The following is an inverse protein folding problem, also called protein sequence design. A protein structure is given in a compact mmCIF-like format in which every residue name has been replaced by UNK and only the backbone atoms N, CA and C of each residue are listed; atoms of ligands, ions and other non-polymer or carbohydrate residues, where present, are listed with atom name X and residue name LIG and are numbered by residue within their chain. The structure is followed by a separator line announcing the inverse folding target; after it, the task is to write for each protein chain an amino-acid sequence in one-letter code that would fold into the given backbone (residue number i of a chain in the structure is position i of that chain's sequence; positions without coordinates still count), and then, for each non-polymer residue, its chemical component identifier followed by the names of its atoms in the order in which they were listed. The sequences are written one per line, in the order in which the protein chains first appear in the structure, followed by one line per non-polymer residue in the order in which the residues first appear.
data_IF_431769751447
#
_entry.id   IF_431769751447
#
_cell.length_a   1.000
_cell.length_b   1.000
_cell.length_c   1.000
_cell.angle_alpha   90.00
_cell.angle_beta   90.00
_cell.angle_gamma   90.00
#
_symmetry.space_group_name_H-M   'P 1'
#
loop_
_entity.id
_entity.type
_entity.pdbx_description
1 polymer ?
#
# COMPACT_ATOMS: atom_id res chain seq x y z
N UNK A 1 -13.80 -17.31 8.60
CA UNK A 1 -13.05 -16.62 7.71
C UNK A 1 -11.56 -16.42 8.41
N UNK A 2 -10.48 -15.85 7.87
CA UNK A 2 -9.35 -15.26 8.24
C UNK A 2 -9.08 -13.87 8.62
N UNK A 3 -10.31 -13.30 8.79
CA UNK A 3 -10.09 -11.42 8.62
C UNK A 3 -12.06 -11.33 9.44
N UNK A 4 -12.65 -12.72 9.86
CA UNK A 4 -14.02 -12.10 10.42
C UNK A 4 -14.26 -11.33 11.56
N UNK A 5 -14.94 -10.43 10.98
CA UNK A 5 -15.74 -9.14 11.81
C UNK A 5 -14.58 -8.33 12.28
N UNK A 6 -12.81 -8.43 11.61
CA UNK A 6 -12.12 -7.18 12.05
C UNK A 6 -12.33 -6.12 11.01
N UNK A 7 -12.22 -4.69 11.93
CA UNK A 7 -12.10 -3.79 11.02
C UNK A 7 -11.22 -3.42 10.63
N UNK A 8 -10.60 -2.86 9.45
CA UNK A 8 -9.45 -2.93 8.51
C UNK A 8 -9.50 -1.78 7.76
N UNK A 9 -8.83 -0.72 7.96
CA UNK A 9 -8.60 0.54 7.62
C UNK A 9 -7.74 0.46 6.07
N UNK A 10 -8.16 0.52 4.97
CA UNK A 10 -7.22 0.66 3.66
C UNK A 10 -6.97 2.16 3.04
N UNK A 11 -5.51 2.65 3.15
CA UNK A 11 -5.41 4.55 2.55
C UNK A 11 -5.34 4.04 1.40
N UNK A 12 -5.40 4.66 0.38
CA UNK A 12 -5.72 4.82 -1.21
C UNK A 12 -6.23 3.85 -1.58
N UNK A 13 -7.35 3.20 -0.87
CA UNK A 13 -8.42 1.79 -1.32
C UNK A 13 -9.51 2.67 -2.77
N UNK A 14 -8.99 3.62 -2.77
CA UNK A 14 -9.89 4.18 -3.78
C UNK A 14 -8.86 3.67 -5.39
N UNK A 15 -7.73 3.32 -5.64
CA UNK A 15 -6.69 3.27 -6.12
C UNK A 15 -7.07 1.50 -6.70
N UNK A 16 -5.89 0.88 -8.00
CA UNK A 16 -6.37 -0.42 -8.20
C UNK A 16 -5.93 -1.71 -7.89
N UNK A 17 -4.68 -1.27 -6.72
CA UNK A 17 -3.76 -2.27 -5.92
C UNK A 17 -4.92 -2.41 -4.57
N UNK A 18 -5.33 -0.82 -4.15
CA UNK A 18 -5.93 -0.88 -2.92
C UNK A 18 -7.62 -1.29 -2.92
N UNK A 19 -8.02 -1.28 -3.71
CA UNK A 19 -9.71 -1.76 -4.38
C UNK A 19 -9.43 -3.26 -4.50
N UNK A 20 -8.45 -3.74 -4.89
CA UNK A 20 -8.40 -5.38 -4.67
C UNK A 20 -7.93 -5.83 -3.58
N UNK A 21 -7.39 -4.93 -2.60
CA UNK A 21 -7.06 -5.42 -0.81
C UNK A 21 -8.40 -5.02 -0.54
N UNK A 22 -9.26 -4.18 -0.81
CA UNK A 22 -10.46 -4.00 -0.18
C UNK A 22 -11.63 -5.45 -0.11
N UNK A 23 -11.16 -5.80 -1.55
CA UNK A 23 -12.24 -7.24 -2.11
C UNK A 23 -11.58 -7.95 -1.28
N UNK A 24 -10.21 -8.73 -1.58
CA UNK A 24 -9.51 -9.68 -0.15
C UNK A 24 -10.61 -9.49 1.26
N UNK A 25 -9.77 -8.49 1.47
CA UNK A 25 -10.61 -8.56 3.19
C UNK A 25 -12.16 -8.81 3.50
N UNK A 26 -12.92 -8.26 2.56
CA UNK A 26 -14.44 -8.48 2.36
C UNK A 26 -14.90 -10.03 1.72
N UNK A 27 -13.75 -10.43 1.01
CA UNK A 27 -14.04 -12.05 0.86
C UNK A 27 -13.40 -12.49 1.93
N UNK A 28 -12.33 -12.19 2.53
CA UNK A 28 -11.85 -13.15 4.19
C UNK A 28 -12.95 -12.58 5.25
N UNK A 29 -14.04 -12.32 5.14
CA UNK A 29 -14.84 -11.96 6.06
C UNK A 29 -14.54 -10.48 7.26
N UNK A 30 -13.79 -9.41 6.48
CA UNK A 30 -13.88 -8.25 7.12
C UNK A 30 -14.85 -7.36 6.79
N UNK A 31 -14.57 -6.32 7.51
CA UNK A 31 -15.22 -4.91 7.63
C UNK A 31 -14.25 -3.71 7.35
N UNK A 32 -14.57 -3.25 5.71
CA UNK A 32 -13.73 -2.60 4.70
C UNK A 32 -13.72 -1.27 5.49
N UNK A 33 -12.80 -0.19 5.74
CA UNK A 33 -12.91 1.15 5.74
C UNK A 33 -11.92 1.93 4.69
N UNK A 34 -12.58 2.08 3.76
CA UNK A 34 -12.02 2.88 2.36
C UNK A 34 -12.11 4.27 2.12
N UNK A 35 -10.68 4.53 2.62
CA UNK A 35 -9.88 5.84 2.44
C UNK A 35 -9.43 6.29 1.26
N UNK A 36 -9.70 7.62 0.99
CA UNK A 36 -9.04 8.37 -0.36
C UNK A 36 -9.85 9.71 -0.64
N UNK A 37 -9.00 10.18 -1.43
CA UNK A 37 -9.19 11.85 -1.35
C UNK A 37 -10.38 12.37 -2.77
N UNK A 38 -10.96 11.21 -3.24
CA UNK A 38 -12.48 11.17 -3.98
C UNK A 38 -13.25 10.38 -2.74
N UNK A 39 -14.06 11.22 -2.11
CA UNK A 39 -15.12 10.73 -1.37
C UNK A 39 -16.18 9.35 -2.00
N UNK A 40 -16.44 10.17 -3.42
CA UNK A 40 -17.66 9.45 -4.58
C UNK A 40 -16.89 8.28 -4.42
N UNK A 41 -15.95 8.39 -4.95
CA UNK A 41 -14.99 7.08 -5.25
C UNK A 41 -15.17 5.80 -4.25
N UNK A 42 -14.45 6.22 -3.39
CA UNK A 42 -14.65 5.76 -2.05
C UNK A 42 -16.13 5.29 -1.07
N UNK A 43 -17.09 5.50 -1.67
CA UNK A 43 -18.21 5.40 -1.46
C UNK A 43 -19.03 4.16 -2.62
N UNK A 44 -18.26 4.40 -3.29
CA UNK A 44 -19.08 3.55 -4.91
C UNK A 44 -17.67 2.36 -4.59
N UNK A 45 -16.93 2.03 -4.33
CA UNK A 45 -16.14 1.19 -4.02
C UNK A 45 -16.70 0.39 -2.79
N UNK A 46 -17.17 1.28 -1.87
CA UNK A 46 -18.00 0.35 -0.24
C UNK A 46 -19.87 0.02 -0.88
N UNK A 47 -20.16 0.78 -1.85
CA UNK A 47 -21.30 0.27 -1.90
C UNK A 47 -20.98 -1.33 -3.36
N UNK A 48 -20.14 -1.41 -4.24
CA UNK A 48 -20.04 -2.33 -4.60
C UNK A 48 -19.89 -3.53 -3.71
N UNK A 49 -18.90 -3.62 -2.92
CA UNK A 49 -18.70 -4.49 -1.70
C UNK A 49 -19.88 -5.04 -0.97
N UNK A 50 -20.79 -3.99 -0.45
CA UNK A 50 -22.25 -4.24 -0.24
C UNK A 50 -22.90 -5.08 -0.56
N UNK A 51 -22.78 -4.83 -1.87
CA UNK A 51 -23.99 -5.52 -2.96
C UNK A 51 -23.36 -6.74 -2.75
N UNK A 52 -22.03 -7.45 -2.93
CA UNK A 52 -21.50 -8.63 -2.56
C UNK A 52 -21.72 -9.11 -2.25
N UNK A 53 -22.58 -8.54 -0.49
CA UNK A 53 -22.81 -9.22 0.74
C UNK A 53 -21.69 -9.36 1.72
N UNK A 54 -20.65 -8.20 1.36
CA UNK A 54 -19.29 -7.59 2.55
C UNK A 54 -20.15 -6.81 3.48
N UNK A 55 -19.46 -6.11 4.07
CA UNK A 55 -19.35 -4.70 4.75
C UNK A 55 -18.38 -3.97 5.00
N UNK A 56 -18.63 -2.49 4.50
CA UNK A 56 -17.73 -1.51 3.87
C UNK A 56 -18.52 -0.14 4.38
N UNK A 57 -17.18 0.92 4.16
CA UNK A 57 -17.58 1.86 4.31
C UNK A 57 -16.93 3.10 3.55
N UNK A 58 -17.18 4.10 2.71
CA UNK A 58 -15.92 4.83 1.99
C UNK A 58 -16.03 6.21 2.47
N UNK A 59 -14.57 6.65 3.14
CA UNK A 59 -14.48 7.73 3.59
C UNK A 59 -13.91 8.66 2.87
N UNK A 60 -13.90 10.27 2.84
CA UNK A 60 -12.82 11.07 2.49
C UNK A 60 -11.81 11.23 3.39
N UNK A 61 -10.34 10.73 2.99
CA UNK A 61 -9.08 11.27 3.73
C UNK A 61 -7.80 11.38 2.74
N UNK A 62 -6.96 12.69 3.13
CA UNK A 62 -5.76 13.23 2.45
C UNK A 62 -4.60 12.32 4.12
N UNK A 63 -4.09 11.56 3.06
CA UNK A 63 -3.29 11.13 3.95
C UNK A 63 -2.14 11.78 4.68
N UNK A 64 -2.18 12.93 3.91
CA UNK A 64 -0.67 13.95 4.80
C UNK A 64 -1.57 15.10 6.00
N UNK A 65 -3.41 15.21 5.72
CA UNK A 65 -3.82 15.99 6.47
C UNK A 65 -4.86 14.93 8.20
N UNK A 66 -3.57 15.82 9.30
CA UNK A 66 -4.53 14.85 10.37
C UNK A 66 -5.23 15.32 10.81
N UNK A 67 -6.28 16.24 10.50
CA UNK A 67 -7.61 16.39 10.66
C UNK A 67 -8.72 15.77 9.95
N UNK A 68 -8.69 15.62 8.46
CA UNK A 68 -9.12 14.50 7.98
C UNK A 68 -9.11 13.19 8.90
N UNK A 69 -7.62 12.42 9.02
CA UNK A 69 -7.33 11.27 9.38
C UNK A 69 -8.05 10.91 10.82
N UNK A 70 -8.09 12.03 11.23
CA UNK A 70 -9.26 11.93 12.51
C UNK A 70 -9.93 12.03 12.99
N UNK A 71 -10.95 12.57 11.90
CA UNK A 71 -11.78 12.58 11.42
C UNK A 71 -12.80 11.37 11.00
N UNK A 72 -12.14 11.27 9.95
CA UNK A 72 -12.09 9.17 9.48
C UNK A 72 -12.18 8.35 10.41
N UNK A 73 -11.24 8.33 11.47
CA UNK A 73 -11.04 7.50 12.83
C UNK A 73 -12.27 7.57 13.96
N UNK A 74 -12.59 9.02 13.80
CA UNK A 74 -13.59 9.08 14.35
C UNK A 74 -14.86 8.37 14.21
N UNK A 75 -15.03 8.55 12.77
CA UNK A 75 -16.48 7.81 12.05
C UNK A 75 -16.32 5.98 12.24
N UNK A 76 -15.25 5.66 12.39
CA UNK A 76 -15.15 3.83 12.24
C UNK A 76 -15.37 4.04 13.54
N UNK A 77 -14.71 4.44 15.03
CA UNK A 77 -15.04 4.04 16.16
C UNK A 77 -16.08 3.91 16.14
N UNK A 78 -17.09 4.96 16.01
CA UNK A 78 -18.67 5.53 16.28
C UNK A 78 -18.96 4.65 15.65
N UNK A 79 -18.79 4.21 14.70
CA UNK A 79 -19.73 2.88 13.65
C UNK A 79 -19.34 1.44 14.35
N UNK A 80 -17.77 0.97 14.23
CA UNK A 80 -17.52 -0.01 14.35
C UNK A 80 -16.98 -0.58 15.50
N UNK A 81 -16.49 0.38 16.79
CA UNK A 81 -15.98 0.25 18.18
C UNK A 81 -14.70 0.34 17.83
N UNK A 82 -13.82 -0.52 16.94
CA UNK A 82 -12.79 -0.57 17.32
C UNK A 82 -12.07 -0.95 15.41
N UNK A 83 -10.51 -1.02 15.85
CA UNK A 83 -9.52 -0.92 13.99
C UNK A 83 -8.93 -2.10 14.68
N UNK A 84 -8.99 -2.88 13.45
CA UNK A 84 -7.64 -4.26 13.88
C UNK A 84 -6.83 -4.29 12.93
N UNK A 85 -6.74 -3.47 11.95
CA UNK A 85 -5.82 -3.43 10.73
C UNK A 85 -5.81 -1.93 9.74
N UNK A 86 -4.80 -2.14 9.46
CA UNK A 86 -4.10 -0.99 8.80
C UNK A 86 -3.32 -1.46 7.64
N UNK A 87 -4.06 -0.88 6.05
CA UNK A 87 -3.27 -0.85 5.31
C UNK A 87 -2.50 0.32 4.50
N UNK A 88 -1.48 0.59 4.43
CA UNK A 88 -0.95 2.00 4.00
C UNK A 88 -1.00 1.36 2.69
N UNK A 89 -1.63 2.11 1.56
CA UNK A 89 -1.69 1.65 0.02
C UNK A 89 -1.72 3.03 -0.44
N UNK A 90 -2.17 4.00 0.09
CA UNK A 90 -1.53 5.52 -0.31
C UNK A 90 -0.15 5.66 -1.11
N UNK A 91 -0.13 6.19 -1.96
CA UNK A 91 1.81 5.74 -2.52
C UNK A 91 1.47 6.47 -4.36
N UNK A 92 2.41 6.78 -4.59
CA UNK A 92 2.83 6.69 -5.94
C UNK A 92 4.21 7.70 -6.65
N UNK A 93 4.23 7.60 -7.37
CA UNK A 93 5.32 8.76 -8.43
C UNK A 93 4.62 9.58 -8.88
N UNK A 94 4.79 11.17 -9.39
CA UNK A 94 4.13 12.19 -9.65
C UNK A 94 5.23 12.67 -10.76
N UNK A 95 4.41 13.17 -12.08
CA UNK A 95 4.64 13.29 -13.20
C UNK A 95 6.50 14.72 -13.02
N UNK A 96 6.25 15.35 -12.29
CA UNK A 96 7.14 16.31 -11.91
C UNK A 96 8.71 15.61 -11.36
N UNK A 97 8.17 14.62 -10.54
CA UNK A 97 9.62 13.48 -10.10
C UNK A 97 9.83 12.70 -10.85
N UNK A 98 9.68 12.69 -12.23
CA UNK A 98 10.00 11.17 -13.08
C UNK A 98 11.44 12.53 -13.85
N UNK A 99 12.45 11.62 -13.58
CA UNK A 99 14.03 11.83 -14.77
C UNK A 99 14.09 11.31 -15.59
N UNK A 100 13.66 12.30 -16.76
CA UNK A 100 14.18 11.50 -18.25
C UNK A 100 15.83 11.74 -18.46
N UNK A 101 15.82 10.94 -19.51
CA UNK A 101 17.45 10.35 -19.44
C UNK A 101 18.16 11.82 -20.06
N UNK A 102 17.54 12.69 -20.45
CA UNK A 102 18.32 13.60 -21.06
C UNK A 102 18.59 14.96 -19.89
N UNK A 103 17.95 14.54 -18.69
CA UNK A 103 18.30 15.41 -17.82
C UNK A 103 19.29 15.72 -17.18
N UNK A 104 19.68 17.12 -16.37
CA UNK A 104 21.03 17.12 -15.54
C UNK A 104 20.92 16.60 -14.40
N UNK A 105 21.27 15.16 -14.32
CA UNK A 105 21.45 14.64 -12.69
C UNK A 105 21.50 16.01 -11.97
N UNK A 106 22.67 16.85 -11.95
CA UNK A 106 23.20 18.18 -11.27
C UNK A 106 22.54 18.89 -10.76
N UNK A 107 20.86 18.76 -11.62
CA UNK A 107 20.14 19.94 -11.49
C UNK A 107 18.57 19.37 -10.77
N UNK A 108 18.45 18.67 -10.30
CA UNK A 108 17.26 17.48 -10.20
C UNK A 108 16.22 18.64 -9.30
N UNK A 109 14.66 18.45 -9.83
CA UNK A 109 13.78 19.34 -8.90
C UNK A 109 13.52 18.47 -7.38
N UNK A 110 14.38 19.06 -6.49
CA UNK A 110 14.21 19.00 -5.11
C UNK A 110 12.71 18.98 -4.48
N UNK A 111 12.11 19.86 -4.81
CA UNK A 111 10.54 19.73 -4.23
C UNK A 111 9.56 18.99 -5.01
N UNK A 112 9.73 18.48 -6.07
CA UNK A 112 9.00 17.50 -6.77
C UNK A 112 9.40 16.04 -6.13
N UNK A 113 10.83 15.68 -5.60
CA UNK A 113 11.20 14.65 -4.86
C UNK A 113 10.78 15.00 -3.94
N UNK A 114 10.75 15.92 -3.30
CA UNK A 114 10.39 15.91 -1.75
C UNK A 114 8.54 15.66 -1.77
N UNK A 115 7.87 16.15 -3.11
CA UNK A 115 6.87 16.48 -2.58
C UNK A 115 5.90 14.81 -2.72
N UNK A 116 7.05 13.69 -3.23
CA UNK A 116 6.76 12.28 -3.84
C UNK A 116 7.50 11.93 -2.30
N UNK A 117 8.02 11.74 -1.94
CA UNK A 117 9.03 11.22 -0.74
C UNK A 117 7.63 11.59 0.74
N UNK A 118 6.53 12.75 0.70
CA UNK A 118 5.92 13.24 1.51
C UNK A 118 4.77 12.07 1.67
N UNK A 119 4.36 12.23 0.32
CA UNK A 119 3.32 11.23 -0.21
C UNK A 119 3.33 9.88 0.45
N UNK A 120 4.25 9.81 0.02
CA UNK A 120 4.67 7.86 0.47
C UNK A 120 5.52 7.08 1.11
N UNK A 121 6.03 8.00 2.28
CA UNK A 121 6.66 7.95 3.33
C UNK A 121 5.99 8.59 4.43
N UNK A 122 5.24 10.16 4.52
CA UNK A 122 4.94 10.11 5.62
C UNK A 122 3.24 10.43 5.34
N UNK A 123 2.80 9.58 4.14
CA UNK A 123 1.43 9.02 3.86
C UNK A 123 1.05 7.43 4.62
N UNK A 124 2.25 6.88 5.12
CA UNK A 124 2.19 5.94 5.60
C UNK A 124 2.35 6.32 7.38
N UNK A 125 3.04 7.13 7.62
CA UNK A 125 3.56 6.94 8.98
C UNK A 125 2.62 7.65 9.78
N UNK A 126 1.46 9.11 9.02
CA UNK A 126 0.79 9.78 9.93
C UNK A 126 -0.85 9.21 10.31
N UNK A 127 -0.64 7.89 8.98
CA UNK A 127 -2.22 7.16 9.56
C UNK A 127 -1.89 5.91 10.41
N UNK A 128 -0.42 5.79 10.41
CA UNK A 128 -0.30 4.76 11.35
C UNK A 128 -0.30 5.42 12.71
N UNK A 129 0.20 6.78 12.86
CA UNK A 129 0.13 7.50 14.17
C UNK A 129 -1.62 7.82 14.89
N UNK A 130 -2.32 8.01 13.79
CA UNK A 130 -3.04 8.36 14.53
C UNK A 130 -4.24 6.91 14.45
N UNK A 131 -4.34 5.56 13.15
CA UNK A 131 -5.39 4.71 13.62
C UNK A 131 -4.51 3.82 14.41
N UNK A 132 -2.66 3.98 14.35
CA UNK A 132 -2.30 3.10 15.54
C UNK A 132 -2.76 3.22 17.41
N UNK A 133 -3.31 4.67 17.82
CA UNK A 133 -3.23 4.58 18.73
C UNK A 133 -4.89 3.84 19.30
N UNK A 134 -5.99 4.11 18.26
CA UNK A 134 -6.72 3.22 18.45
C UNK A 134 -6.64 1.84 18.46
N UNK A 135 -6.34 1.26 17.48
CA UNK A 135 -5.50 -0.06 17.57
C UNK A 135 -5.09 -0.73 18.74
N UNK A 136 -4.35 -0.03 19.46
CA UNK A 136 -3.76 0.37 20.61
C UNK A 136 -4.99 0.01 21.98
N UNK A 137 -5.93 0.56 21.96
CA UNK A 137 -7.00 1.19 22.64
C UNK A 137 -8.14 0.18 22.67
N UNK A 138 -8.35 -0.43 21.57
CA UNK A 138 -9.71 -1.31 21.21
C UNK A 138 -9.60 -2.66 20.57
N UNK A 139 -8.22 -3.05 19.85
CA UNK A 139 -8.05 -4.32 19.67
C UNK A 139 -7.12 -5.15 20.34
N UNK A 140 -7.67 -6.60 20.83
CA UNK A 140 -6.30 -6.97 21.44
C UNK A 140 -5.20 -7.85 20.44
N UNK A 141 -5.28 -7.78 19.24
CA UNK A 141 -4.31 -7.88 18.15
C UNK A 141 -4.58 -7.54 17.07
N UNK A 142 -3.92 -6.36 17.21
CA UNK A 142 -3.73 -5.68 15.53
C UNK A 142 -2.66 -5.99 14.60
N UNK A 143 -2.65 -5.78 12.67
CA UNK A 143 -1.42 -5.23 12.06
C UNK A 143 -1.77 -4.51 11.25
N UNK A 144 -0.67 -3.88 10.88
CA UNK A 144 -0.28 -2.80 9.99
C UNK A 144 0.46 -3.43 8.74
N UNK A 145 -0.21 -3.24 7.46
CA UNK A 145 0.89 -3.87 6.04
C UNK A 145 1.39 -2.67 5.60
N UNK A 146 2.28 -2.02 5.24
CA UNK A 146 2.59 -1.29 4.44
C UNK A 146 3.04 -1.74 3.35
N UNK A 147 2.70 -0.89 1.52
CA UNK A 147 3.15 -1.20 0.72
C UNK A 147 4.80 -1.05 0.27
N UNK A 148 4.98 -1.32 0.04
CA UNK A 148 7.05 -0.96 -0.40
C UNK A 148 7.12 -1.23 -1.96
N UNK A 149 8.09 -1.81 -2.48
CA UNK A 149 8.00 -1.55 -4.41
C UNK A 149 9.81 -2.28 -4.41
N UNK A 150 9.56 -3.18 -5.55
CA UNK A 150 11.08 -3.38 -6.18
C UNK A 150 11.97 -2.14 -6.20
N UNK A 151 11.54 -1.14 -6.54
CA UNK A 151 12.22 0.30 -6.28
C UNK A 151 13.01 0.28 -5.43
N UNK A 152 12.62 0.11 -4.20
CA UNK A 152 13.05 -0.17 -2.87
C UNK A 152 15.03 -0.92 -2.64
N UNK A 153 14.48 -1.82 -3.37
CA UNK A 153 15.56 -3.11 -3.49
C UNK A 153 16.49 -2.96 -4.60
N UNK A 154 15.77 -2.78 -5.66
CA UNK A 154 16.89 -2.39 -7.66
C UNK A 154 16.56 -0.98 -7.91
N UNK A 155 17.30 -1.10 -8.72
CA UNK A 155 17.53 0.03 -9.54
C UNK A 155 16.60 0.41 -10.55
N UNK A 156 15.39 1.01 -10.55
CA UNK A 156 14.22 1.36 -11.10
C UNK A 156 14.60 2.72 -11.90
N UNK A 157 15.20 3.19 -12.95
CA UNK A 157 15.43 3.84 -13.71
C UNK A 157 14.03 5.47 -13.61
N UNK A 158 14.49 6.73 -13.22
CA UNK A 158 13.56 7.87 -13.71
C UNK A 158 12.57 8.14 -12.86
N UNK A 159 12.73 7.16 -11.44
CA UNK A 159 11.63 7.90 -10.38
C UNK A 159 13.01 7.61 -8.92
N UNK A 160 13.36 8.38 -8.95
CA UNK A 160 14.58 8.29 -7.98
C UNK A 160 13.85 8.59 -6.16
N UNK A 161 13.01 9.82 -6.66
CA UNK A 161 12.02 10.23 -5.28
C UNK A 161 11.11 9.08 -4.90
N UNK A 162 11.13 8.13 -5.31
CA UNK A 162 9.77 7.06 -5.06
C UNK A 162 10.57 5.64 -4.47
N UNK A 163 11.43 5.35 -5.05
CA UNK A 163 13.21 4.46 -4.86
C UNK A 163 13.23 4.83 -3.55
N UNK A 164 13.67 6.50 -2.96
CA UNK A 164 14.17 6.48 -2.07
C UNK A 164 13.31 6.61 -0.67
N UNK A 165 11.71 6.96 -1.07
CA UNK A 165 10.34 6.92 -0.51
C UNK A 165 10.35 5.15 0.10
N UNK A 166 10.42 4.38 -0.89
CA UNK A 166 9.89 3.10 -0.78
C UNK A 166 11.03 2.62 -0.09
N UNK A 167 12.09 2.58 0.04
CA UNK A 167 13.59 2.10 0.50
C UNK A 167 13.50 2.48 2.31
N UNK A 168 12.93 4.08 2.23
CA UNK A 168 12.66 4.23 3.65
C UNK A 168 11.43 3.65 4.29
N UNK A 169 10.29 3.44 3.69
CA UNK A 169 9.10 2.53 4.13
C UNK A 169 9.38 1.17 4.82
N UNK A 170 10.18 0.44 3.98
CA UNK A 170 11.22 -1.15 4.58
C UNK A 170 12.11 -0.67 5.54
N UNK A 171 12.74 0.55 5.58
CA UNK A 171 13.08 0.45 6.84
C UNK A 171 12.59 1.09 8.20
N UNK A 172 11.45 2.14 8.10
CA UNK A 172 10.27 2.55 9.01
C UNK A 172 9.41 1.03 9.43
N UNK A 173 9.06 -0.19 8.20
CA UNK A 173 8.68 -1.08 8.98
C UNK A 173 9.01 -1.63 9.59
N UNK A 174 10.56 -2.01 9.54
CA UNK A 174 11.70 -2.79 10.66
C UNK A 174 11.61 -2.06 11.82
N UNK A 175 12.07 -0.86 12.03
CA UNK A 175 11.99 -0.57 13.28
C UNK A 175 10.97 0.32 13.82
N UNK A 176 10.02 0.23 13.39
CA UNK A 176 8.74 0.51 13.79
C UNK A 176 8.19 -0.79 14.73
N UNK A 177 8.10 -2.25 13.80
CA UNK A 177 7.48 -3.00 13.86
C UNK A 177 8.84 -3.54 15.54
N UNK A 178 9.92 -3.74 15.46
CA UNK A 178 10.56 -3.98 16.89
C UNK A 178 9.71 -3.13 18.25
N UNK A 179 9.93 -1.72 17.99
CA UNK A 179 9.80 -0.44 18.93
C UNK A 179 8.32 -1.35 19.58
N UNK A 180 7.00 -1.21 18.60
CA UNK A 180 5.94 -1.76 18.89
C UNK A 180 5.89 -3.24 19.73
N UNK A 181 6.71 -4.12 19.19
CA UNK A 181 6.91 -5.28 19.94
C UNK A 181 7.27 -5.49 21.23
N UNK A 182 8.34 -4.98 21.61
CA UNK A 182 8.81 -4.54 23.16
C UNK A 182 7.90 -3.29 23.53
N UNK A 183 7.59 -2.18 22.73
CA UNK A 183 6.42 -1.25 24.02
C UNK A 183 5.17 -1.89 24.34
N UNK A 184 4.78 -2.77 23.44
CA UNK A 184 3.04 -3.36 23.87
C UNK A 184 2.99 -4.92 23.42
N UNK A 185 4.09 -4.92 23.75
CA UNK A 185 4.11 -6.79 23.90
C UNK A 185 3.94 -7.46 22.86
N UNK A 186 4.14 -7.05 21.68
CA UNK A 186 3.32 -7.91 20.29
C UNK A 186 1.85 -7.78 19.98
N UNK A 187 1.59 -6.89 20.71
CA UNK A 187 -0.07 -6.28 20.45
C UNK A 187 -0.07 -5.70 18.95
N UNK A 188 0.64 -5.04 18.44
CA UNK A 188 0.62 -4.60 17.00
C UNK A 188 2.03 -5.03 16.42
N UNK A 189 1.52 -5.89 15.26
CA UNK A 189 2.33 -6.45 14.52
C UNK A 189 2.61 -5.05 12.63
N UNK A 190 3.69 -5.11 12.85
CA UNK A 190 3.96 -4.28 11.16
C UNK A 190 4.81 -5.24 9.98
N UNK A 191 4.50 -5.28 9.08
CA UNK A 191 5.35 -5.94 7.81
C UNK A 191 4.90 -4.96 6.76
N UNK A 192 5.51 -5.72 5.43
CA UNK A 192 5.15 -5.02 4.63
C UNK A 192 5.20 -5.86 3.35
N UNK A 193 4.42 -5.53 2.34
CA UNK A 193 4.58 -6.59 1.01
C UNK A 193 5.35 -5.55 -0.10
N UNK A 194 6.43 -6.10 -0.67
CA UNK A 194 6.97 -4.98 -2.18
C UNK A 194 6.69 -5.89 -3.29
N UNK A 195 5.87 -5.42 -4.12
CA UNK A 195 5.09 -5.95 -5.16
C UNK A 195 6.28 -5.46 -6.37
N UNK A 196 6.45 -6.11 -7.70
CA UNK A 196 7.03 -6.20 -8.65
C UNK A 196 6.23 -5.22 -9.68
N UNK A 197 5.87 -5.60 -11.13
CA UNK A 197 5.29 -4.91 -12.10
C UNK A 197 4.05 -5.34 -11.96
N UNK A 198 2.89 -4.16 -11.76
CA UNK A 198 1.71 -4.78 -11.98
C UNK A 198 1.13 -3.22 -12.36
N UNK A 199 0.03 -3.62 -13.50
CA UNK A 199 -0.39 -2.61 -14.54
C UNK A 199 -1.15 -1.53 -13.50
N UNK A 200 -0.97 -0.26 -13.22
CA UNK A 200 -1.99 0.53 -12.59
C UNK A 200 -2.24 1.67 -13.57
N UNK A 201 -3.25 2.93 -13.36
CA UNK A 201 -3.52 3.83 -13.72
C UNK A 201 -2.14 4.88 -13.91
N UNK A 202 -1.32 4.93 -12.74
CA UNK A 202 -0.28 5.39 -12.79
C UNK A 202 0.69 5.00 -13.42
N UNK A 203 1.01 3.69 -14.12
CA UNK A 203 2.17 3.60 -14.73
C UNK A 203 1.70 2.88 -16.21
N UNK A 204 0.26 2.66 -16.17
CA UNK A 204 0.14 1.89 -17.52
C UNK A 204 0.67 2.78 -18.81
N UNK A 205 0.98 4.06 -18.93
CA UNK A 205 1.20 4.57 -19.70
C UNK A 205 2.20 4.79 -20.66
N UNK A 206 3.13 4.20 -19.20
CA UNK A 206 4.79 3.94 -19.05
C UNK A 206 5.11 2.45 -20.15
N UNK A 207 4.10 1.73 -19.50
CA UNK A 207 4.88 0.21 -20.12
C UNK A 207 3.85 -0.35 -21.15
N UNK A 208 2.27 0.39 -21.17
CA UNK A 208 1.72 -0.56 -22.74
C UNK A 208 1.49 1.39 -23.43
N UNK A 209 1.52 0.54 -24.73
CA UNK A 209 0.45 1.93 -26.04
C UNK A 209 -0.78 1.94 -25.72
N UNK A 210 -1.19 2.89 -26.17
CA UNK A 210 -2.57 2.76 -26.52
C UNK A 210 -3.65 2.05 -27.00
N UNK A 211 -2.70 1.24 -28.18
CA UNK A 211 -3.28 -0.09 -28.36
C UNK A 211 -3.22 -1.18 -27.88
N UNK A 212 -2.44 -1.70 -26.53
CA UNK A 212 -2.44 -1.92 -25.55
C UNK A 212 -0.89 -2.86 -26.14
N UNK A 213 -0.44 -2.58 -26.75
CA UNK A 213 0.94 -3.50 -26.87
C UNK A 213 1.92 -2.68 -25.97
N UNK A 214 3.15 -3.54 -25.50
CA UNK A 214 4.04 -2.92 -24.90
C UNK A 214 4.59 -2.17 -25.38
N UNK A 215 5.07 -1.24 -24.30
CA UNK A 215 6.59 -0.12 -24.91
C UNK A 215 7.82 -0.41 -24.92
N UNK A 216 8.49 0.19 -25.13
CA UNK A 216 10.23 -0.81 -25.04
C UNK A 216 10.53 -1.00 -23.89
N UNK A 217 10.01 0.16 -22.59
CA UNK A 217 10.11 -0.27 -21.21
C UNK A 217 9.50 -1.20 -21.03
N UNK A 218 7.95 -1.92 -20.73
CA UNK A 218 6.93 -2.73 -20.55
C UNK A 218 8.10 -3.60 -21.56
N UNK A 219 8.60 -3.96 -22.26
CA UNK A 219 9.23 -5.11 -23.06
C UNK A 219 10.27 -5.21 -22.39
N UNK A 220 11.66 -4.37 -21.66
CA UNK A 220 12.14 -4.63 -20.50
C UNK A 220 11.85 -5.40 -19.30
N UNK A 221 10.53 -4.74 -18.33
CA UNK A 221 10.84 -5.31 -17.67
C UNK A 221 10.12 -6.59 -17.67
N UNK A 222 9.37 -6.81 -18.74
CA UNK A 222 8.94 -8.43 -19.10
C UNK A 222 9.99 -9.40 -18.88
N UNK A 223 10.91 -8.94 -19.95
CA UNK A 223 12.11 -9.69 -20.05
C UNK A 223 13.00 -10.08 -19.00
N UNK A 224 12.89 -9.22 -18.12
CA UNK A 224 13.33 -9.17 -16.56
C UNK A 224 12.53 -9.82 -15.55
N UNK A 225 11.63 -10.25 -16.14
CA UNK A 225 10.63 -10.70 -15.23
C UNK A 225 10.86 -12.47 -15.29
N UNK A 226 11.03 -13.07 -14.53
CA UNK A 226 11.45 -14.97 -15.16
C UNK A 226 9.55 -15.44 -15.45
N UNK A 227 8.36 -14.39 -14.84
CA UNK A 227 7.32 -15.26 -14.90
C UNK A 227 6.95 -14.47 -16.20
N UNK A 228 7.57 -13.44 -16.96
CA UNK A 228 7.00 -13.36 -18.41
C UNK A 228 5.91 -11.99 -18.40
N UNK A 229 5.40 -11.47 -17.69
CA UNK A 229 4.32 -10.98 -17.51
C UNK A 229 4.18 -9.71 -15.92
N UNK A 230 3.36 -8.70 -16.42
CA UNK A 230 3.00 -8.49 -15.50
C UNK A 230 2.26 -9.27 -14.18
N UNK A 231 2.44 -8.46 -12.82
CA UNK A 231 1.66 -9.53 -11.96
C UNK A 231 0.17 -9.04 -12.25
N UNK A 232 -1.26 -9.81 -11.54
CA UNK A 232 -2.64 -9.36 -11.41
C UNK A 232 -2.79 -8.68 -10.27
N UNK A 233 -3.41 -7.44 -10.05
CA UNK A 233 -3.65 -7.07 -8.76
C UNK A 233 -3.87 -7.66 -7.69
N UNK A 234 -5.03 -8.85 -7.61
CA UNK A 234 -5.53 -10.43 -6.87
C UNK A 234 -3.98 -11.42 -6.22
N UNK A 235 -3.09 -11.17 -6.66
CA UNK A 235 -1.54 -11.38 -6.80
C UNK A 235 -1.65 -11.95 -5.23
N UNK A 236 -1.25 -10.16 -5.06
CA UNK A 236 -1.29 -9.74 -3.80
C UNK A 236 -2.24 -9.74 -2.70
N UNK A 237 -3.61 -9.85 -2.94
CA UNK A 237 -4.64 -10.78 -1.86
C UNK A 237 -4.20 -11.09 -1.04
N UNK A 238 -3.66 -12.47 -1.01
CA UNK A 238 -3.42 -13.52 -0.04
C UNK A 238 -1.90 -13.58 0.56
N UNK A 239 -1.27 -12.38 -0.01
CA UNK A 239 -0.08 -11.64 1.18
C UNK A 239 -0.88 -10.97 2.60
N UNK A 240 -1.93 -9.92 1.41
CA UNK A 240 -1.97 -8.79 2.52
C UNK A 240 -3.41 -9.53 3.49
N UNK A 241 -4.23 -10.71 2.97
CA UNK A 241 -5.02 -11.57 3.96
C UNK A 241 -4.20 -12.14 5.34
N UNK A 242 -3.15 -12.77 4.82
CA UNK A 242 -2.05 -13.57 5.72
C UNK A 242 -1.69 -12.55 6.55
N UNK A 243 -1.13 -11.53 6.23
CA UNK A 243 -0.26 -10.33 6.99
C UNK A 243 -1.38 -9.67 7.96
N UNK A 244 -2.60 -9.83 7.75
CA UNK A 244 -3.30 -9.28 8.62
C UNK A 244 -4.53 -10.01 9.55
N UNK A 245 -3.83 -11.27 8.89
CA UNK A 245 -4.59 -12.63 10.09
C UNK A 245 -3.79 -12.68 11.19
N UNK A 246 -4.69 -13.22 12.25
CA UNK A 246 -3.16 -14.19 12.99
C UNK A 246 -2.73 -15.47 12.41
N UNK A 247 -2.92 -16.00 11.21
CA UNK A 247 -1.69 -16.94 10.63
C UNK A 247 -0.62 -16.55 10.74
N UNK A 248 -0.52 -15.27 10.40
CA UNK A 248 1.32 -14.37 10.51
C UNK A 248 1.24 -13.84 12.38
N UNK A 249 1.09 -14.50 12.96
CA UNK A 249 1.48 -14.03 14.52
C UNK A 249 2.53 -13.92 14.98
N UNK A 250 3.75 -14.89 14.25
CA UNK A 250 4.77 -14.35 14.20
C UNK A 250 5.66 -14.02 13.46
N UNK A 251 5.09 -13.17 12.37
CA UNK A 251 5.76 -12.67 11.14
C UNK A 251 5.53 -11.06 11.52
N UNK A 252 6.96 -10.61 12.23
CA UNK A 252 7.13 -9.08 12.31
C UNK A 252 8.70 -9.00 11.88
N UNK A 253 8.19 -7.53 11.02
CA UNK A 253 9.18 -6.75 10.42
C UNK A 253 9.51 -6.61 9.27
N UNK A 254 9.03 -8.17 8.12
CA UNK A 254 9.38 -8.82 7.02
C UNK A 254 8.91 -7.63 5.97
N UNK A 255 9.14 -7.92 5.05
CA UNK A 255 9.09 -7.75 3.93
C UNK A 255 8.93 -8.55 2.35
N UNK A 256 7.30 -8.93 2.41
CA UNK A 256 7.59 -10.23 1.47
C UNK A 256 7.07 -9.81 -0.24
N UNK A 257 8.32 -9.77 -0.80
CA UNK A 257 8.74 -10.07 -2.47
C UNK A 257 7.38 -11.00 -3.55
N UNK A 258 6.78 -9.97 -3.86
CA UNK A 258 5.65 -10.41 -4.82
C UNK A 258 5.91 -10.10 -6.30
N UNK A 259 7.46 -10.12 -6.75
CA UNK A 259 7.74 -9.68 -8.01
C UNK A 259 8.00 -10.77 -9.50
N UNK A 260 6.97 -11.53 -9.42
CA UNK A 260 7.17 -12.95 -10.10
C UNK A 260 8.82 -12.82 -10.61
N UNK A 261 9.52 -12.82 -9.33
CA UNK A 261 11.42 -12.84 -9.54
C UNK A 261 11.99 -11.86 -10.15
N UNK A 262 11.62 -10.81 -10.63
CA UNK A 262 12.06 -9.53 -11.24
C UNK A 262 13.41 -9.13 -9.94
N UNK A 263 13.45 -8.98 -8.94
CA UNK A 263 15.03 -9.01 -7.87
C UNK A 263 15.33 -10.02 -7.57
N UNK A 264 15.17 -10.90 -8.27
CA UNK A 264 16.42 -12.01 -7.48
C UNK A 264 17.20 -12.74 -8.80
N UNK A 265 17.11 -11.97 -10.03
CA UNK A 265 17.13 -12.27 -11.66
C UNK A 265 18.17 -11.46 -12.08
N UNK A 266 19.19 -12.37 -12.39
CA UNK A 266 21.14 -11.67 -12.86
C UNK A 266 20.52 -11.41 -14.19
N UNK A 267 19.60 -11.74 -14.97
CA UNK A 267 19.23 -11.43 -16.56
C UNK A 267 19.95 -12.57 -17.39
N UNK A 268 20.84 -13.52 -16.98
CA UNK A 268 21.31 -14.72 -17.32
C UNK A 268 21.11 -16.04 -16.51
#
# INVERSE_FOLDING_TARGET
MKLQDKVIVVTGGTGILGYSFNKAISNSGGIVCILGRNKEKAEERAAEIIAEGGKAIGLYADVLNEADLQKANDIIVEKFGRIDGLVNAAGGNQSKAVVEPEEDLFHLDLGALEAVMKLNLFGSLLPTQIFGRTMMATSDVASIVNISSVAAKTVVTKVLGYSLAKAAIESYTKWFAVELAKRYQGKIRMNAIMPGFFLTEQNRTLLTNVNGSLTERGLKVISQTPIQRFGYPEELSAAIVYLLSNDSSFVLGSVLEIDGGFTIYSGV
#
